data_IF_054373323636
#
_entry.id   IF_054373323636
#
_cell.length_a   1.000
_cell.length_b   1.000
_cell.length_c   1.000
_cell.angle_alpha   90.00
_cell.angle_beta   90.00
_cell.angle_gamma   90.00
#
_symmetry.space_group_name_H-M   'P 1'
#
loop_
_entity.id
_entity.type
_entity.pdbx_description
1 polymer ?
#
# COMPACT_ATOMS: atom_id res chain seq x y z
N UNK A 1 -0.68 -19.91 -12.11
CA UNK A 1 -2.02 -18.95 -12.29
C UNK A 1 -1.71 -17.28 -12.46
N UNK A 2 -1.67 -16.61 -13.43
CA UNK A 2 -1.42 -15.32 -13.04
C UNK A 2 -3.22 -14.79 -12.69
N UNK A 3 -2.93 -14.00 -11.36
CA UNK A 3 -4.02 -13.06 -11.41
C UNK A 3 -3.95 -12.13 -12.01
N UNK A 4 -5.76 -11.95 -12.88
CA UNK A 4 -6.36 -11.30 -13.61
C UNK A 4 -6.57 -10.15 -12.95
N UNK A 5 -5.84 -9.02 -13.49
CA UNK A 5 -6.13 -7.21 -12.38
C UNK A 5 -7.87 -7.86 -12.30
N UNK A 6 -8.29 -7.37 -11.27
CA UNK A 6 -9.69 -6.93 -10.77
C UNK A 6 -9.57 -5.75 -11.29
N UNK A 7 -10.36 -5.49 -12.52
CA UNK A 7 -10.83 -4.26 -13.13
C UNK A 7 -11.86 -3.20 -12.73
N UNK A 8 -11.78 -3.69 -10.86
CA UNK A 8 -13.09 -2.44 -10.25
C UNK A 8 -12.83 -1.18 -10.25
N UNK A 9 -13.17 -0.26 -10.02
CA UNK A 9 -13.10 1.11 -10.09
C UNK A 9 -12.90 1.05 -8.19
N UNK A 10 -13.69 0.00 -7.49
CA UNK A 10 -13.70 -0.20 -6.15
C UNK A 10 -13.16 -1.14 -5.72
N UNK A 11 -12.11 -1.14 -4.72
CA UNK A 11 -11.97 -2.27 -3.79
C UNK A 11 -13.17 -3.51 -3.46
N UNK A 12 -12.77 -4.21 -3.73
CA UNK A 12 -13.97 -5.45 -3.13
C UNK A 12 -14.50 -5.46 -1.78
N UNK A 13 -13.70 -4.86 -0.82
CA UNK A 13 -13.86 -4.75 0.45
C UNK A 13 -14.69 -3.68 0.78
N UNK A 14 -14.43 -2.42 0.09
CA UNK A 14 -16.00 -1.50 0.29
C UNK A 14 -17.14 -1.42 -0.13
N UNK A 15 -17.43 -2.93 -0.78
CA UNK A 15 -18.38 -3.43 -1.46
C UNK A 15 -19.22 -3.44 0.21
N UNK A 16 -19.66 -3.69 1.36
CA UNK A 16 -19.88 -4.05 2.41
C UNK A 16 -20.19 -2.79 2.99
N UNK A 17 -19.24 -2.40 3.42
CA UNK A 17 -19.24 -0.80 4.65
C UNK A 17 -20.06 0.19 3.06
N UNK A 18 -19.69 0.49 1.80
CA UNK A 18 -20.18 1.49 1.28
C UNK A 18 -22.17 0.95 1.14
N UNK A 19 -22.31 -0.40 0.85
CA UNK A 19 -23.92 -0.79 1.04
C UNK A 19 -25.14 -0.45 2.10
N UNK A 20 -24.00 -0.77 3.17
CA UNK A 20 -24.58 -0.36 4.59
C UNK A 20 -24.47 0.98 5.00
N UNK A 21 -23.87 2.07 4.47
CA UNK A 21 -23.84 3.12 4.54
C UNK A 21 -24.67 3.61 3.40
N UNK A 22 -25.14 3.05 2.63
CA UNK A 22 -25.56 4.21 1.76
C UNK A 22 -27.42 3.34 2.03
N UNK A 23 -27.61 2.51 2.43
CA UNK A 23 -28.91 1.59 2.72
C UNK A 23 -29.16 2.62 4.02
N UNK A 24 -28.37 3.25 4.74
CA UNK A 24 -28.85 4.04 6.00
C UNK A 24 -29.00 5.71 5.33
N UNK A 25 -28.38 5.94 4.09
CA UNK A 25 -28.16 7.33 3.92
C UNK A 25 -29.93 7.34 2.84
N UNK A 26 -30.32 6.42 2.34
CA UNK A 26 -31.61 6.20 1.97
C UNK A 26 -32.61 6.09 2.68
N UNK A 27 -32.53 4.97 3.94
CA UNK A 27 -33.61 5.32 5.40
C UNK A 27 -33.28 6.36 5.63
N UNK A 28 -32.88 7.65 6.43
CA UNK A 28 -32.48 9.01 6.38
C UNK A 28 -33.20 9.53 5.67
N UNK A 29 -32.99 10.12 4.38
CA UNK A 29 -33.86 10.60 3.60
C UNK A 29 -35.29 10.53 3.21
N UNK A 30 -35.82 9.37 3.65
CA UNK A 30 -37.23 9.15 4.49
C UNK A 30 -37.80 9.69 5.62
N UNK A 31 -36.82 9.81 6.43
CA UNK A 31 -36.89 10.37 7.64
C UNK A 31 -37.03 12.50 7.84
N UNK A 32 -37.15 13.10 8.60
CA UNK A 32 -37.35 14.34 8.83
C UNK A 32 -35.46 14.30 9.59
N UNK A 33 -34.91 13.21 9.79
CA UNK A 33 -33.40 13.34 10.45
C UNK A 33 -32.39 14.00 9.22
N UNK A 34 -32.26 15.07 8.73
CA UNK A 34 -31.50 15.46 7.66
C UNK A 34 -29.71 15.62 8.00
N UNK A 35 -30.11 16.22 9.58
CA UNK A 35 -28.67 15.43 9.71
C UNK A 35 -27.84 14.50 9.89
N UNK A 36 -28.89 13.03 9.97
CA UNK A 36 -27.86 11.99 9.98
C UNK A 36 -27.95 11.67 8.38
N UNK A 37 -28.55 12.19 8.03
CA UNK A 37 -28.56 11.94 6.11
C UNK A 37 -27.59 12.47 5.85
N UNK A 38 -27.01 13.73 6.09
CA UNK A 38 -25.90 14.62 6.01
C UNK A 38 -24.69 13.68 6.13
N UNK A 39 -24.33 13.35 7.50
CA UNK A 39 -23.21 12.76 8.07
C UNK A 39 -22.94 11.35 7.43
N UNK A 40 -24.17 10.78 7.23
CA UNK A 40 -24.15 9.33 6.23
C UNK A 40 -23.63 9.67 4.57
N UNK A 41 -23.87 10.76 4.35
CA UNK A 41 -23.89 11.36 2.64
C UNK A 41 -22.13 11.70 2.58
N UNK A 42 -21.45 12.04 3.69
CA UNK A 42 -20.34 12.21 4.40
C UNK A 42 -19.09 11.73 4.01
N UNK A 43 -19.76 10.15 5.01
CA UNK A 43 -18.97 9.10 5.12
C UNK A 43 -18.71 8.15 4.03
N UNK A 44 -20.29 8.50 2.92
CA UNK A 44 -20.56 7.85 1.76
C UNK A 44 -18.90 7.98 0.88
N UNK A 45 -19.23 9.62 0.67
CA UNK A 45 -17.95 9.86 -0.22
C UNK A 45 -16.92 9.56 0.87
N UNK A 46 -16.60 10.05 2.07
CA UNK A 46 -14.95 9.40 2.19
C UNK A 46 -14.62 7.74 1.72
N UNK A 47 -15.75 7.12 2.58
CA UNK A 47 -15.55 5.64 1.87
C UNK A 47 -15.08 5.32 0.35
N UNK A 48 -15.92 6.01 -0.55
CA UNK A 48 -15.45 5.82 -1.69
C UNK A 48 -13.96 6.37 -2.44
N UNK A 49 -13.77 7.64 -1.74
CA UNK A 49 -12.01 7.83 -1.83
C UNK A 49 -11.44 7.00 -0.71
N UNK A 50 -11.54 6.27 0.07
CA UNK A 50 -10.88 5.27 0.72
C UNK A 50 -10.26 3.84 -0.07
N UNK A 51 -11.60 3.54 -0.62
CA UNK A 51 -11.76 2.52 -1.52
C UNK A 51 -11.20 2.75 -2.81
N UNK A 52 -11.10 3.74 -3.46
CA UNK A 52 -11.17 4.26 -4.96
C UNK A 52 -9.63 3.39 -5.57
N UNK A 53 -9.96 2.78 -6.68
CA UNK A 53 -8.64 1.43 -6.98
C UNK A 53 -8.78 1.80 -8.22
N UNK A 54 -8.05 3.01 -8.95
CA UNK A 54 -7.76 3.85 -10.19
C UNK A 54 -7.08 2.51 -11.04
N UNK A 55 -7.03 2.56 -11.99
CA UNK A 55 -6.42 1.87 -13.03
C UNK A 55 -4.99 2.61 -13.57
N UNK A 56 -4.16 1.53 -12.95
CA UNK A 56 -2.93 2.29 -13.64
C UNK A 56 -1.80 1.74 -14.92
N UNK A 57 -1.40 2.07 -16.02
CA UNK A 57 -0.41 2.02 -16.94
C UNK A 57 1.03 1.60 -15.97
N UNK A 58 1.53 0.41 -16.25
CA UNK A 58 3.00 0.91 -15.84
C UNK A 58 3.78 1.59 -17.62
N UNK A 59 3.75 3.10 -17.36
CA UNK A 59 3.84 3.59 -18.27
C UNK A 59 5.77 3.19 -19.03
N UNK A 60 6.47 2.50 -18.19
CA UNK A 60 7.77 2.41 -18.06
C UNK A 60 8.15 1.48 -18.84
N UNK A 61 8.87 0.96 -20.12
CA UNK A 61 9.55 0.30 -20.46
C UNK A 61 11.24 -0.08 -20.15
N UNK A 62 11.18 0.08 -19.02
CA UNK A 62 12.37 -0.06 -18.20
C UNK A 62 12.58 -1.25 -17.28
N UNK A 63 13.39 -2.92 -17.46
CA UNK A 63 13.18 -4.02 -17.55
C UNK A 63 14.05 -4.17 -15.84
N UNK A 64 14.36 -2.91 -15.16
CA UNK A 64 14.91 -3.27 -14.00
C UNK A 64 14.15 -2.09 -13.48
N UNK A 65 13.38 -1.57 -13.87
CA UNK A 65 12.78 -0.39 -12.18
C UNK A 65 12.03 -1.32 -11.03
N UNK A 66 12.43 -0.64 -10.17
CA UNK A 66 11.49 -0.68 -9.11
C UNK A 66 10.94 0.04 -8.92
N UNK A 67 9.56 0.30 -8.79
CA UNK A 67 8.17 0.95 -8.71
C UNK A 67 7.74 1.16 -7.37
N UNK A 68 7.30 2.12 -6.81
CA UNK A 68 6.77 2.55 -5.56
C UNK A 68 5.60 1.47 -5.69
N UNK A 69 5.76 0.41 -4.03
CA UNK A 69 4.67 -0.19 -3.98
C UNK A 69 3.02 0.39 -3.35
N UNK A 70 3.45 1.92 -2.82
CA UNK A 70 2.20 2.81 -2.47
C UNK A 70 2.68 4.44 -2.81
N UNK A 71 1.19 4.99 -2.79
CA UNK A 71 1.14 6.17 -2.62
C UNK A 71 1.51 6.75 -1.66
N UNK A 72 2.22 7.92 -1.76
CA UNK A 72 2.67 8.94 -0.62
C UNK A 72 4.33 9.58 -0.80
N UNK A 73 4.17 9.89 0.46
CA UNK A 73 5.78 10.96 0.33
C UNK A 73 6.79 10.08 0.93
N UNK A 74 8.20 10.52 0.26
CA UNK A 74 9.06 10.02 0.41
C UNK A 74 9.62 10.72 1.75
N UNK A 75 9.72 10.05 3.26
CA UNK A 75 10.31 10.51 4.09
C UNK A 75 11.57 10.77 4.21
N UNK A 76 12.49 9.26 4.44
CA UNK A 76 13.81 9.20 4.23
C UNK A 76 14.26 8.29 3.17
N UNK A 77 15.85 8.37 2.67
CA UNK A 77 16.52 7.55 2.44
C UNK A 77 17.52 6.85 2.71
N UNK A 78 17.92 6.18 3.62
CA UNK A 78 18.73 5.53 4.48
C UNK A 78 19.66 4.54 4.11
N UNK A 79 20.92 4.56 4.87
CA UNK A 79 21.54 2.91 4.65
C UNK A 79 21.17 2.43 5.67
N UNK A 80 20.80 0.93 5.97
CA UNK A 80 20.57 0.48 7.08
C UNK A 80 21.22 -0.72 7.15
N UNK A 81 21.68 -2.08 7.97
CA UNK A 81 22.35 -3.21 7.79
C UNK A 81 21.32 -4.26 8.45
N UNK A 82 20.79 -5.06 7.59
CA UNK A 82 19.38 -5.79 7.65
C UNK A 82 20.28 -7.44 7.06
N UNK A 83 20.12 -8.38 8.31
CA UNK A 83 20.58 -10.03 8.01
C UNK A 83 22.54 -9.84 7.50
N UNK A 84 23.23 -9.07 8.27
CA UNK A 84 24.63 -8.73 7.58
C UNK A 84 24.69 -7.83 5.94
N UNK A 85 23.43 -7.62 5.25
CA UNK A 85 23.87 -7.17 4.04
C UNK A 85 23.74 -5.50 4.47
N UNK A 86 23.99 -5.06 3.92
CA UNK A 86 23.66 -3.28 3.41
C UNK A 86 22.96 -3.11 2.65
N UNK A 87 21.40 -2.36 3.30
CA UNK A 87 20.28 -2.22 1.90
C UNK A 87 20.05 -1.00 2.10
N UNK A 88 19.87 -0.03 1.17
CA UNK A 88 18.96 0.63 0.76
C UNK A 88 17.25 0.93 1.52
N UNK A 89 17.09 2.09 2.57
CA UNK A 89 16.03 1.69 3.30
C UNK A 89 15.21 3.12 3.14
N UNK A 90 14.11 3.07 1.92
CA UNK A 90 13.42 4.05 1.64
C UNK A 90 12.55 3.79 2.27
N UNK A 91 11.68 5.12 3.26
CA UNK A 91 10.29 5.64 4.19
C UNK A 91 9.65 6.00 3.24
N UNK A 92 8.35 5.25 3.06
CA UNK A 92 7.28 6.54 2.26
C UNK A 92 6.32 6.54 3.20
N UNK A 93 5.67 7.54 3.39
CA UNK A 93 4.38 7.91 4.59
C UNK A 93 3.15 8.26 3.67
N UNK A 94 1.94 6.99 3.85
CA UNK A 94 0.62 7.03 3.05
C UNK A 94 -0.34 7.69 3.55
N UNK A 95 -0.50 8.52 3.17
CA UNK A 95 -2.20 9.36 3.80
C UNK A 95 -3.13 9.20 3.77
N UNK A 96 -4.18 9.18 4.56
CA UNK A 96 -5.75 8.68 4.43
C UNK A 96 -6.43 8.89 2.99
N UNK A 97 -6.05 9.84 2.26
CA UNK A 97 -6.47 10.34 1.25
C UNK A 97 -5.51 10.13 -0.02
N UNK A 98 -4.45 9.30 -0.05
CA UNK A 98 -3.51 8.36 -0.87
C UNK A 98 -4.25 7.43 -1.76
N UNK A 99 -3.75 6.61 -2.38
CA UNK A 99 -4.85 5.37 -2.72
C UNK A 99 -4.11 4.34 -2.23
N UNK A 100 -5.35 3.92 -0.88
CA UNK A 100 -4.65 2.64 0.03
C UNK A 100 -4.39 1.19 -0.72
N UNK A 101 -4.57 0.94 -2.45
CA UNK A 101 -4.30 0.01 -2.87
C UNK A 101 -2.84 -0.33 -2.91
N UNK A 102 -1.72 -1.25 -2.42
CA UNK A 102 -0.46 -1.96 -2.54
C UNK A 102 -0.39 -2.77 -3.79
N UNK A 103 0.44 -2.40 -4.87
CA UNK A 103 1.14 -2.80 -5.59
C UNK A 103 2.52 -3.08 -5.82
N UNK A 104 2.69 -4.58 -6.78
CA UNK A 104 4.38 -5.09 -6.89
C UNK A 104 4.51 -3.74 -7.63
N UNK A 105 6.03 -4.27 -6.81
CA UNK A 105 7.47 -3.04 -6.84
C UNK A 105 7.84 -3.55 -9.07
N UNK A 106 7.63 -4.63 -9.04
CA UNK A 106 8.61 -5.32 -10.33
C UNK A 106 7.77 -6.61 -10.53
N UNK A 107 8.09 -7.34 -11.64
CA UNK A 107 7.59 -8.53 -11.94
C UNK A 107 8.44 -9.27 -11.30
N UNK A 108 7.85 -10.52 -10.38
CA UNK A 108 8.89 -11.18 -9.81
C UNK A 108 7.86 -12.47 -8.95
N UNK A 109 8.61 -12.69 -7.88
CA UNK A 109 7.81 -13.84 -6.99
C UNK A 109 7.76 -13.19 -5.62
N UNK A 110 6.16 -13.90 -4.77
CA UNK A 110 6.48 -13.15 -3.67
C UNK A 110 6.85 -14.77 -3.29
N UNK A 111 8.31 -14.43 -2.53
CA UNK A 111 8.70 -15.23 -1.55
C UNK A 111 7.69 -15.67 -0.35
N UNK A 112 7.47 -14.52 0.13
CA UNK A 112 6.31 -15.08 1.78
C UNK A 112 6.27 -13.67 2.13
N UNK A 113 5.05 -14.09 3.04
CA UNK A 113 5.05 -12.78 4.04
C UNK A 113 4.10 -13.01 5.52
N UNK A 114 4.79 -12.10 5.90
CA UNK A 114 4.43 -12.27 7.83
C UNK A 114 3.22 -10.67 7.87
N UNK A 115 2.10 -11.33 8.69
CA UNK A 115 1.46 -10.64 9.10
C UNK A 115 1.38 -10.26 10.84
N UNK A 116 1.90 -9.09 11.34
CA UNK A 116 2.08 -9.04 13.01
C UNK A 116 0.63 -8.19 13.40
N UNK A 117 -0.28 -8.66 13.82
CA UNK A 117 -1.72 -7.74 14.09
C UNK A 117 -1.37 -7.28 15.30
N UNK A 118 -1.59 -5.98 15.66
CA UNK A 118 -1.52 -5.23 16.44
C UNK A 118 -3.04 -3.95 16.54
N UNK A 119 -2.51 -3.04 17.14
CA UNK A 119 -2.90 -1.75 17.56
C UNK A 119 -2.46 -1.02 16.57
N UNK A 120 -2.99 0.18 16.12
CA UNK A 120 -2.72 1.56 15.00
C UNK A 120 -2.54 2.91 15.61
N UNK A 121 -1.53 2.88 16.35
CA UNK A 121 -0.76 3.55 17.43
C UNK A 121 -0.14 4.98 16.12
N UNK A 122 -0.62 6.47 16.95
CA UNK A 122 0.10 7.41 16.02
C UNK A 122 1.89 6.88 15.95
N UNK A 123 2.59 7.33 14.47
CA UNK A 123 3.68 6.85 13.82
C UNK A 123 4.82 7.39 14.93
N UNK A 124 4.61 8.28 15.86
CA UNK A 124 5.06 9.68 16.48
C UNK A 124 5.04 8.82 17.87
N UNK A 125 4.68 7.62 18.47
CA UNK A 125 4.78 7.13 19.34
C UNK A 125 5.31 6.02 19.71
N UNK A 126 6.87 6.10 20.51
CA UNK A 126 7.48 5.23 20.85
C UNK A 126 7.47 4.07 21.14
N UNK A 127 5.89 3.69 21.02
CA UNK A 127 5.64 1.95 21.33
C UNK A 127 4.62 1.51 19.90
N UNK A 128 4.89 2.75 18.80
CA UNK A 128 4.66 2.61 17.90
C UNK A 128 4.97 1.23 16.74
N UNK A 129 6.68 1.59 16.89
CA UNK A 129 7.39 -0.03 16.51
C UNK A 129 6.72 -1.15 16.77
N UNK A 130 6.52 -1.26 18.14
CA UNK A 130 6.80 -2.73 18.87
C UNK A 130 5.12 -3.13 18.80
N UNK A 131 3.80 -2.15 18.84
CA UNK A 131 2.69 -2.33 19.24
C UNK A 131 1.43 -1.99 18.01
N UNK A 132 2.27 -1.51 16.79
CA UNK A 132 1.02 -1.05 15.34
C UNK A 132 1.25 -2.76 14.58
N UNK A 133 0.29 -2.71 14.05
CA UNK A 133 0.12 -3.72 12.98
C UNK A 133 0.88 -4.08 11.69
N UNK A 134 1.72 -5.10 11.54
CA UNK A 134 2.98 -4.50 10.55
C UNK A 134 2.78 -6.10 9.61
N UNK A 135 2.91 -5.56 8.43
CA UNK A 135 3.03 -6.56 7.18
C UNK A 135 4.67 -6.78 6.46
N UNK A 136 5.12 -8.00 6.76
CA UNK A 136 6.62 -7.78 6.08
C UNK A 136 6.15 -8.74 5.07
N UNK A 137 6.79 -8.53 3.72
CA UNK A 137 6.83 -9.28 2.48
C UNK A 137 8.60 -9.15 1.75
N UNK A 138 8.57 -10.51 1.65
CA UNK A 138 9.88 -10.94 0.47
C UNK A 138 9.54 -11.05 -0.81
N UNK A 139 9.99 -9.98 -1.95
CA UNK A 139 9.78 -10.33 -3.25
C UNK A 139 11.32 -10.38 -4.41
N UNK A 140 10.78 -11.32 -4.64
CA UNK A 140 12.12 -11.89 -5.70
C UNK A 140 12.11 -11.48 -7.07
N UNK A 141 12.71 -10.92 -7.87
CA UNK A 141 12.70 -10.57 -8.91
C UNK A 141 13.31 -11.75 -9.76
N UNK A 142 13.16 -11.74 -11.35
CA UNK A 142 13.59 -12.85 -11.97
C UNK A 142 14.84 -13.20 -12.34
N UNK A 143 15.75 -12.02 -11.52
CA UNK A 143 17.31 -12.21 -11.75
C UNK A 143 17.82 -12.44 -10.84
N UNK A 144 16.72 -12.92 -9.62
CA UNK A 144 17.07 -13.01 -7.90
C UNK A 144 17.67 -11.94 -7.21
N UNK A 145 17.33 -10.83 -7.75
CA UNK A 145 17.47 -10.36 -6.47
C UNK A 145 16.16 -9.94 -5.38
N UNK A 146 16.44 -9.43 -3.96
CA UNK A 146 15.01 -10.08 -3.42
C UNK A 146 15.02 -8.26 -2.63
N UNK A 147 13.93 -7.98 -2.41
CA UNK A 147 13.61 -6.53 -1.85
C UNK A 147 13.00 -7.07 -0.61
N UNK A 148 12.86 -6.40 0.59
CA UNK A 148 11.60 -6.16 1.28
C UNK A 148 11.02 -5.36 1.70
N UNK A 149 9.62 -5.73 1.80
CA UNK A 149 8.80 -4.48 1.74
C UNK A 149 8.52 -4.76 3.76
N UNK A 150 7.98 -3.27 4.26
CA UNK A 150 7.85 -3.61 5.73
C UNK A 150 6.29 -2.70 5.65
N UNK A 151 5.01 -2.86 5.61
CA UNK A 151 4.18 -1.58 6.04
C UNK A 151 3.31 -2.06 7.26
N UNK A 152 3.54 -0.71 7.91
CA UNK A 152 3.05 -0.47 9.41
C UNK A 152 1.41 0.63 9.49
N UNK A 153 0.92 0.55 10.21
CA UNK A 153 -0.52 0.99 10.26
C UNK A 153 -0.48 2.30 11.07
N UNK A 154 -0.82 3.19 10.28
CA UNK A 154 -0.93 4.37 11.34
C UNK A 154 -2.29 4.89 11.49
N UNK A 155 -2.74 4.86 13.11
CA UNK A 155 -3.90 5.70 13.40
C UNK A 155 -5.10 5.14 12.13
N UNK A 156 -5.15 4.09 12.15
CA UNK A 156 -6.38 3.77 11.17
C UNK A 156 -7.32 2.68 11.36
N UNK A 157 -8.70 3.20 10.99
CA UNK A 157 -9.56 1.89 11.42
C UNK A 157 -9.55 0.90 10.51
N UNK A 158 -8.73 0.85 9.67
CA UNK A 158 -8.54 -0.43 8.74
C UNK A 158 -7.45 -1.37 8.93
N UNK A 159 -7.77 -2.33 9.17
CA UNK A 159 -6.33 -3.60 9.21
C UNK A 159 -5.79 -3.64 7.66
N UNK A 160 -4.06 -3.86 8.10
CA UNK A 160 -3.08 -4.38 7.13
C UNK A 160 -4.00 -5.44 6.23
N UNK A 161 -3.94 -5.58 4.88
CA UNK A 161 -4.57 -6.82 4.51
C UNK A 161 -3.22 -6.95 3.11
N UNK A 162 -3.03 -8.60 3.08
CA UNK A 162 -1.86 -9.03 1.84
C UNK A 162 -2.83 -10.05 1.41
N UNK A 163 -3.02 -9.90 -0.19
CA UNK A 163 -3.80 -10.74 -0.96
C UNK A 163 -2.73 -11.68 -1.62
N UNK A 164 -1.66 -11.17 -1.70
CA UNK A 164 -0.38 -12.24 -2.68
C UNK A 164 -0.52 -13.88 -1.43
N UNK A 165 -0.41 -14.89 -2.39
CA UNK A 165 0.08 -16.21 -1.72
C UNK A 165 1.38 -15.80 -2.03
N UNK A 166 2.52 -16.89 -0.89
CA UNK A 166 3.37 -17.25 -1.25
C UNK A 166 4.17 -18.07 -2.02
N UNK A 167 4.80 -17.94 -3.08
CA UNK A 167 5.61 -18.45 -4.20
C UNK A 167 4.63 -17.97 -5.52
N UNK A 168 4.05 -16.98 -5.15
CA UNK A 168 2.39 -16.71 -6.48
C UNK A 168 3.96 -15.37 -7.37
N UNK A 169 3.86 -15.55 -8.54
CA UNK A 169 4.28 -14.87 -9.47
C UNK A 169 3.00 -14.03 -9.63
N UNK A 170 3.84 -12.85 -9.50
CA UNK A 170 3.08 -11.38 -10.08
C UNK A 170 4.09 -9.98 -10.93
N UNK A 171 3.21 -9.69 -11.83
CA UNK A 171 3.42 -8.61 -12.91
C UNK A 171 3.36 -7.63 -12.15
N UNK A 172 4.38 -6.66 -12.27
CA UNK A 172 4.47 -5.27 -11.82
C UNK A 172 3.56 -4.20 -12.13
N UNK A 173 3.26 -3.44 -11.08
CA UNK A 173 2.38 -2.93 -10.99
C UNK A 173 0.81 -3.67 -10.69
N UNK A 174 1.20 -5.22 -10.35
CA UNK A 174 -0.11 -5.94 -9.93
C UNK A 174 -0.38 -5.20 -8.14
N UNK A 175 -2.39 -6.09 -8.31
CA UNK A 175 -2.50 -5.42 -6.53
C UNK A 175 -2.36 -6.74 -5.75
N UNK A 176 -1.81 -6.58 -4.54
CA UNK A 176 -1.32 -7.44 -3.58
C UNK A 176 -1.91 -6.95 -2.48
N UNK A 177 -2.56 -5.94 -1.81
CA UNK A 177 -2.91 -5.73 -0.51
C UNK A 177 -3.29 -4.20 -0.61
N UNK A 178 -3.71 -4.26 0.86
CA UNK A 178 -4.37 -2.48 1.00
C UNK A 178 -3.55 -2.12 2.22
N UNK A 179 -3.86 -1.38 2.43
CA UNK A 179 -3.59 -0.39 3.58
C UNK A 179 -3.62 1.50 3.68
N UNK A 180 -4.44 1.70 4.52
CA UNK A 180 -5.47 2.94 3.96
C UNK A 180 -4.50 4.14 4.55
N UNK A 181 -3.84 3.63 5.69
CA UNK A 181 -2.93 5.05 5.91
C UNK A 181 -1.70 4.60 6.88
N UNK A 182 -0.37 4.79 6.65
CA UNK A 182 0.28 4.51 7.85
C UNK A 182 2.11 4.55 6.89
N UNK A 183 2.84 3.91 7.24
CA UNK A 183 4.26 3.98 6.77
C UNK A 183 4.88 2.87 6.00
N UNK A 184 5.23 2.82 4.64
CA UNK A 184 5.77 1.98 4.17
C UNK A 184 7.40 2.30 4.13
N UNK A 185 8.14 0.77 4.15
CA UNK A 185 9.31 0.98 4.22
C UNK A 185 10.14 0.32 3.26
N UNK A 186 10.70 0.12 2.17
CA UNK A 186 11.61 -0.50 1.12
C UNK A 186 12.79 -0.88 1.60
N UNK A 187 12.86 -1.99 1.34
CA UNK A 187 14.98 -2.54 1.64
C UNK A 187 15.00 -3.07 0.47
N UNK A 188 16.29 -2.07 -0.25
CA UNK A 188 16.42 -2.54 -1.85
C UNK A 188 17.84 -2.62 -1.51
N UNK A 189 18.70 -3.61 -2.69
CA UNK A 189 20.21 -4.03 -2.34
C UNK A 189 20.76 -2.81 -2.99
N UNK A 190 21.82 -2.58 -2.05
CA UNK A 190 23.06 -1.51 -1.83
C UNK A 190 23.28 -0.86 -3.20
N UNK A 191 23.06 -1.97 -4.30
CA UNK A 191 23.71 -1.76 -6.12
C UNK A 191 22.70 -1.18 -6.40
N UNK A 192 21.61 -0.91 -5.94
CA UNK A 192 20.44 -0.13 -6.85
C UNK A 192 20.39 1.09 -6.69
N UNK A 193 19.87 1.87 -7.88
CA UNK A 193 20.89 3.18 -8.46
C UNK A 193 18.88 4.27 -7.93
N UNK A 194 18.95 5.35 -6.93
CA UNK A 194 17.84 5.81 -6.13
C UNK A 194 17.47 6.50 -7.49
N UNK A 195 16.15 6.70 -7.91
CA UNK A 195 15.50 7.57 -8.82
C UNK A 195 14.65 9.15 -8.28
N UNK A 196 14.38 8.56 -6.69
CA UNK A 196 13.67 9.33 -6.45
C UNK A 196 15.02 9.99 -5.15
N UNK A 197 14.09 11.33 -3.94
CA UNK A 197 14.55 12.15 -3.09
C UNK A 197 13.66 12.08 -2.04
N UNK A 198 14.34 12.41 -0.96
CA UNK A 198 13.12 12.90 0.67
C UNK A 198 12.17 13.97 0.09
N UNK A 199 10.92 13.99 0.30
CA UNK A 199 10.23 14.75 -0.77
C UNK A 199 9.73 14.97 -1.37
N UNK A 200 10.11 13.81 -2.31
CA UNK A 200 9.00 13.15 -3.51
C UNK A 200 7.78 12.46 -3.35
N UNK A 201 6.84 13.05 -4.30
CA UNK A 201 5.73 12.13 -4.32
C UNK A 201 5.84 11.15 -5.41
N UNK A 202 5.15 9.68 -4.78
CA UNK A 202 5.12 8.81 -5.20
C UNK A 202 4.29 8.13 -5.77
N UNK A 203 3.46 7.36 -6.30
CA UNK A 203 2.44 6.56 -6.45
C UNK A 203 2.85 5.13 -7.09
N UNK A 204 1.74 4.31 -6.31
CA UNK A 204 2.01 2.87 -6.64
C UNK A 204 2.03 2.40 -8.14
N UNK A 205 2.88 1.61 -8.59
CA UNK A 205 2.94 0.81 -9.64
C UNK A 205 3.33 2.04 -10.40
N UNK A 206 3.34 3.35 -10.43
CA UNK A 206 3.44 4.17 -12.06
C UNK A 206 5.32 4.73 -11.26
N UNK A 207 5.34 5.30 -10.21
CA UNK A 207 6.62 6.06 -10.38
C UNK A 207 8.18 4.68 -9.66
N UNK A 208 9.13 5.39 -10.23
CA UNK A 208 10.31 4.44 -10.37
C UNK A 208 10.80 5.13 -9.21
N UNK A 209 10.70 4.36 -8.03
CA UNK A 209 11.62 4.48 -7.02
C UNK A 209 13.28 4.65 -7.29
N UNK A 210 13.67 2.65 -8.00
CA UNK A 210 15.20 2.79 -8.23
C UNK A 210 15.39 1.98 -9.10
N UNK A 211 16.65 1.40 -9.76
CA UNK A 211 16.83 0.52 -11.02
C UNK A 211 17.55 -0.52 -10.47
N UNK A 212 17.53 -1.64 -10.46
CA UNK A 212 18.78 -2.51 -10.31
C UNK A 212 19.61 -2.25 -11.15
N UNK A 213 21.00 -2.71 -10.82
CA UNK A 213 21.89 -2.56 -11.34
C UNK A 213 22.55 -3.26 -12.37
#
# INVERSE_FOLDING_TARGET
>A
MMIENDTFILSKRGWLPLTLVAVFFLFFTMTTLHLFQFICGALLIALLLIYRNPERTTSINEPNAILSSVDGVVLSIEESLIDDKMMKKVTILNGLWDVSMLRAPFSGIVNGYKIRHGVSLPLYSPLSETLNEKAVLSFRSVCGDEILIEHMSDQSCFSIEIEAQTEQKMKEGCRYGFLAKGRTILYLPNSAVMSIHPGSNVRAGESVVAQFA
#
